data_IF_955459037734
#
_entry.id   IF_955459037734
#
_cell.length_a   1.000
_cell.length_b   1.000
_cell.length_c   1.000
_cell.angle_alpha   90.00
_cell.angle_beta   90.00
_cell.angle_gamma   90.00
#
_symmetry.space_group_name_H-M   'P 1'
#
loop_
_entity.id
_entity.type
_entity.pdbx_description
1 polymer ?
#
# COMPACT_ATOMS: atom_id res chain seq x y z
N UNK A 1 -2.42 -12.15 14.83
CA UNK A 1 -2.70 -10.75 15.62
C UNK A 1 -1.49 -9.98 15.19
N UNK A 2 -0.06 -9.79 15.20
CA UNK A 2 1.01 -8.88 14.76
C UNK A 2 0.58 -7.84 13.89
N UNK A 3 0.18 -8.79 12.29
CA UNK A 3 0.47 -7.90 10.99
C UNK A 3 -1.06 -6.89 10.70
N UNK A 4 -2.71 -7.68 11.36
CA UNK A 4 -3.67 -6.68 11.91
C UNK A 4 -3.49 -5.12 12.62
N UNK A 5 -2.45 -5.70 13.96
CA UNK A 5 -1.66 -4.49 14.24
C UNK A 5 -1.08 -3.15 13.71
N UNK A 6 -0.17 -4.18 12.39
CA UNK A 6 0.58 -3.43 11.61
C UNK A 6 -0.21 -2.21 10.50
N UNK A 7 -1.17 -2.98 10.00
CA UNK A 7 -2.42 -2.52 8.82
C UNK A 7 -3.01 -1.57 10.38
N UNK A 8 -3.34 -1.14 11.19
CA UNK A 8 -4.02 -0.61 11.83
C UNK A 8 -3.31 0.62 12.45
N UNK A 9 -1.65 0.23 12.53
CA UNK A 9 -0.97 1.27 13.25
C UNK A 9 -0.59 1.83 11.55
N UNK A 10 -0.42 1.40 10.87
CA UNK A 10 -0.28 2.30 9.81
C UNK A 10 -1.25 3.34 9.18
N UNK A 11 -2.45 2.80 9.34
CA UNK A 11 -3.64 4.01 9.56
C UNK A 11 -3.85 5.10 10.99
N UNK A 12 -3.20 4.46 11.80
CA UNK A 12 -3.54 5.40 13.24
C UNK A 12 -2.20 6.05 13.14
N UNK A 13 -1.23 5.57 12.87
CA UNK A 13 0.24 6.68 11.77
C UNK A 13 -0.43 7.93 10.90
N UNK A 14 -1.25 7.39 10.05
CA UNK A 14 -2.13 8.48 9.09
C UNK A 14 -2.87 9.28 9.60
N UNK A 15 -3.66 8.83 10.84
CA UNK A 15 -4.34 9.94 11.91
C UNK A 15 -3.59 10.70 12.10
N UNK A 16 -2.31 10.31 12.83
CA UNK A 16 -1.55 11.36 13.34
C UNK A 16 -0.67 12.39 12.61
N UNK A 17 -0.97 12.28 11.73
CA UNK A 17 -0.22 13.15 10.99
C UNK A 17 -0.90 14.14 10.35
N UNK A 18 -2.03 14.47 10.69
CA UNK A 18 -3.12 15.56 10.56
C UNK A 18 -3.05 17.31 11.02
N UNK A 19 -2.82 17.15 11.74
CA UNK A 19 -2.67 18.01 12.55
C UNK A 19 -2.13 19.17 11.76
N UNK A 20 -1.30 19.39 11.04
CA UNK A 20 -0.06 20.47 10.72
C UNK A 20 -0.64 21.47 9.24
N UNK A 21 -1.77 21.34 8.78
CA UNK A 21 -1.92 22.15 7.50
C UNK A 21 -3.14 23.28 8.10
N UNK A 22 -2.17 24.72 8.23
CA UNK A 22 -2.79 25.73 8.57
C UNK A 22 -1.93 27.08 8.36
N UNK A 23 -2.07 27.24 6.82
CA UNK A 23 -1.53 28.14 5.91
C UNK A 23 -2.16 27.91 4.36
N UNK A 24 -3.03 28.73 3.88
CA UNK A 24 -3.33 28.84 2.57
C UNK A 24 -1.99 29.59 1.90
N UNK A 25 -1.74 28.47 0.82
CA UNK A 25 -1.25 28.91 -0.31
C UNK A 25 -1.36 28.78 -1.42
N UNK A 26 -1.25 30.24 -2.24
CA UNK A 26 -1.98 30.67 -3.28
C UNK A 26 -1.48 29.48 -4.52
N UNK A 27 -2.75 29.63 -5.53
CA UNK A 27 -2.95 28.78 -6.63
C UNK A 27 -2.20 28.83 -7.56
N UNK A 28 -1.21 30.54 -8.18
CA UNK A 28 -0.37 30.63 -8.81
C UNK A 28 1.18 29.89 -8.54
N UNK A 29 1.19 29.54 -6.89
CA UNK A 29 2.14 28.82 -6.36
C UNK A 29 2.45 27.37 -6.53
N UNK A 30 0.96 26.50 -6.23
CA UNK A 30 0.86 25.51 -6.54
C UNK A 30 0.96 25.12 -8.56
N UNK A 31 0.41 26.03 -8.88
CA UNK A 31 0.28 25.84 -10.54
C UNK A 31 2.15 25.81 -10.85
N UNK A 32 3.10 26.39 -10.61
CA UNK A 32 4.27 27.40 -10.86
C UNK A 32 4.84 25.92 -10.57
N UNK A 33 4.52 24.95 -9.69
CA UNK A 33 5.18 23.48 -9.39
C UNK A 33 5.08 22.66 -9.82
N UNK A 34 3.93 22.55 -10.69
CA UNK A 34 3.06 21.35 -11.58
C UNK A 34 1.74 20.61 -10.33
N UNK A 35 1.68 21.31 -9.79
CA UNK A 35 0.56 21.15 -8.85
C UNK A 35 -0.91 20.74 -9.41
N UNK A 36 -1.33 21.16 -10.75
CA UNK A 36 -2.27 20.95 -11.44
C UNK A 36 -2.24 19.55 -12.13
N UNK A 37 -0.75 19.24 -12.38
CA UNK A 37 -0.14 17.96 -13.43
C UNK A 37 -1.20 16.76 -12.15
N UNK A 38 -0.94 17.09 -11.09
CA UNK A 38 -1.34 15.75 -10.20
C UNK A 38 -2.63 15.21 -9.95
N UNK A 39 -3.59 17.04 -9.98
CA UNK A 39 -4.74 16.83 -9.82
C UNK A 39 -5.43 15.95 -11.27
N UNK A 40 -4.86 15.84 -12.11
CA UNK A 40 -4.95 15.37 -13.82
C UNK A 40 -4.57 13.76 -13.44
N UNK A 41 -3.29 13.82 -13.08
CA UNK A 41 -2.33 12.20 -12.65
C UNK A 41 -3.15 11.08 -11.61
N UNK A 42 -4.48 12.03 -11.13
CA UNK A 42 -5.33 11.32 -9.96
C UNK A 42 -5.87 10.38 -10.56
N UNK A 43 -5.81 8.93 -10.28
CA UNK A 43 -6.76 7.79 -10.75
C UNK A 43 -8.02 7.79 -10.29
N UNK A 44 -9.10 7.50 -11.59
CA UNK A 44 -10.54 7.48 -11.17
C UNK A 44 -11.00 6.64 -9.81
N UNK A 45 -10.10 5.82 -9.19
CA UNK A 45 -10.20 5.36 -7.94
C UNK A 45 -10.02 5.76 -7.16
N UNK A 46 -8.80 7.07 -6.83
CA UNK A 46 -8.89 8.28 -6.41
C UNK A 46 -10.07 9.03 -6.13
N UNK A 47 -10.45 10.15 -7.85
CA UNK A 47 -11.09 10.56 -7.68
C UNK A 47 -12.48 10.69 -7.03
N UNK A 48 -12.92 9.67 -6.71
CA UNK A 48 -14.58 9.37 -6.40
C UNK A 48 -14.22 9.77 -4.55
N UNK A 49 -13.06 9.49 -4.24
CA UNK A 49 -12.90 10.35 -2.84
C UNK A 49 -12.65 11.24 -2.33
N UNK A 50 -11.65 12.02 -3.44
CA UNK A 50 -11.18 13.06 -3.59
C UNK A 50 -11.66 14.52 -4.04
N UNK A 51 -13.12 13.98 -4.37
CA UNK A 51 -14.08 14.91 -5.14
C UNK A 51 -13.75 16.15 -4.68
N UNK A 52 -13.52 17.32 -5.49
CA UNK A 52 -13.65 18.86 -4.97
C UNK A 52 -11.93 19.39 -4.00
N UNK A 53 -11.34 17.85 -4.25
CA UNK A 53 -10.35 18.39 -3.04
C UNK A 53 -8.71 18.72 -4.09
N UNK A 54 -8.04 19.72 -4.04
CA UNK A 54 -7.19 20.42 -4.67
C UNK A 54 -5.84 20.54 -3.67
N UNK A 55 -4.59 20.09 -4.45
CA UNK A 55 -3.64 21.20 -3.28
C UNK A 55 -3.52 22.38 -3.31
N UNK A 56 -4.73 23.09 -3.70
CA UNK A 56 -4.69 24.39 -3.42
C UNK A 56 -5.44 24.98 -1.96
N UNK A 57 -6.26 24.27 -2.10
CA UNK A 57 -7.20 24.35 -0.54
C UNK A 57 -7.11 23.65 0.21
N UNK A 58 -6.20 24.29 1.23
CA UNK A 58 -5.57 23.38 2.52
C UNK A 58 -6.72 23.44 3.85
N UNK A 59 -7.65 24.18 4.16
CA UNK A 59 -8.71 24.47 4.53
C UNK A 59 -9.96 23.46 4.54
N UNK A 60 -9.92 23.11 2.93
CA UNK A 60 -10.83 22.26 2.51
C UNK A 60 -10.30 20.88 2.50
N UNK A 61 -8.81 19.96 2.80
CA UNK A 61 -8.36 19.16 3.36
C UNK A 61 -8.84 18.28 4.52
N UNK A 62 -9.02 19.23 5.62
CA UNK A 62 -9.73 18.86 6.98
C UNK A 62 -10.96 18.22 6.97
N UNK A 63 -11.59 18.91 6.34
CA UNK A 63 -13.19 18.36 5.97
C UNK A 63 -13.41 17.48 5.04
N UNK A 64 -12.09 17.29 3.95
CA UNK A 64 -12.46 16.64 3.29
C UNK A 64 -11.98 14.98 3.68
N UNK A 65 -11.18 15.17 4.63
CA UNK A 65 -11.10 13.79 5.38
C UNK A 65 -12.04 13.26 6.07
N UNK A 66 -13.09 13.76 6.39
CA UNK A 66 -14.33 12.85 6.63
C UNK A 66 -15.24 13.09 6.04
N UNK A 67 -15.18 13.58 4.95
CA UNK A 67 -15.76 12.59 3.63
C UNK A 67 -15.54 11.31 2.90
N UNK A 68 -13.71 11.57 2.78
CA UNK A 68 -13.15 10.07 2.56
C UNK A 68 -13.35 9.49 3.44
N UNK A 69 -13.37 9.61 4.25
CA UNK A 69 -13.50 8.66 5.46
C UNK A 69 -15.27 7.92 5.45
N UNK A 70 -15.87 8.75 5.50
CA UNK A 70 -17.07 8.23 5.44
C UNK A 70 -17.80 7.60 3.47
N UNK A 71 -17.37 8.00 3.03
CA UNK A 71 -16.98 6.92 1.55
C UNK A 71 -16.54 5.93 1.62
N UNK A 72 -15.72 5.52 2.44
CA UNK A 72 -14.95 4.86 2.51
C UNK A 72 -15.11 3.46 3.40
N UNK A 73 -16.34 3.85 4.22
CA UNK A 73 -17.11 3.20 4.82
C UNK A 73 -18.22 2.37 3.91
N UNK A 74 -19.03 2.67 3.24
CA UNK A 74 -19.35 1.49 2.37
C UNK A 74 -18.40 1.10 1.44
N UNK A 75 -18.12 0.64 0.62
CA UNK A 75 -16.94 0.58 0.07
C UNK A 75 -16.24 -0.96 1.06
N UNK A 76 -16.00 -0.82 2.19
CA UNK A 76 -15.82 -1.40 3.00
C UNK A 76 -17.00 -2.38 3.32
N UNK A 77 -18.20 -2.04 3.60
CA UNK A 77 -19.23 -2.80 3.94
C UNK A 77 -19.63 -4.13 2.40
N UNK A 78 -19.11 -3.54 0.99
CA UNK A 78 -19.57 -3.80 0.10
C UNK A 78 -18.28 -5.13 -0.21
N UNK A 79 -16.73 -5.01 0.15
CA UNK A 79 -15.59 -6.05 0.11
C UNK A 79 -15.68 -7.28 0.95
N UNK A 80 -16.22 -6.83 2.33
CA UNK A 80 -16.70 -7.80 3.39
C UNK A 80 -17.77 -8.31 3.23
N UNK A 81 -18.66 -8.00 2.08
CA UNK A 81 -20.14 -8.93 1.84
C UNK A 81 -19.54 -10.06 1.11
N UNK A 82 -18.89 -9.23 -0.56
CA UNK A 82 -18.07 -9.81 -1.15
C UNK A 82 -17.54 -11.11 -0.45
N UNK A 83 -16.45 -10.83 0.27
CA UNK A 83 -15.48 -11.89 1.34
C UNK A 83 -16.52 -13.15 1.91
N UNK A 84 -17.60 -12.53 2.54
CA UNK A 84 -18.47 -13.83 3.65
C UNK A 84 -19.49 -14.46 2.28
N UNK A 85 -19.70 -13.51 1.09
CA UNK A 85 -20.36 -14.56 0.17
C UNK A 85 -19.68 -15.76 -0.56
N UNK A 86 -18.40 -15.61 -0.57
CA UNK A 86 -17.54 -16.44 -0.91
C UNK A 86 -16.59 -17.73 0.38
N UNK A 87 -17.06 -17.08 1.31
CA UNK A 87 -17.03 -18.02 2.41
C UNK A 87 -18.28 -19.11 2.48
N UNK A 88 -19.38 -18.03 2.07
CA UNK A 88 -20.51 -19.11 2.38
C UNK A 88 -20.90 -20.23 1.56
N UNK A 89 -20.26 -20.06 -0.03
CA UNK A 89 -20.33 -20.82 -1.10
C UNK A 89 -19.43 -21.85 -0.64
N UNK A 90 -18.30 -21.91 0.10
CA UNK A 90 -17.26 -22.86 0.54
C UNK A 90 -17.64 -23.45 1.15
N UNK A 91 -18.62 -22.94 2.77
CA UNK A 91 -19.58 -23.36 3.75
C UNK A 91 -20.32 -24.55 3.28
N UNK A 92 -21.08 -24.24 2.07
CA UNK A 92 -22.17 -24.76 1.42
C UNK A 92 -21.72 -26.45 0.72
N UNK A 93 -19.89 -26.03 0.11
CA UNK A 93 -19.54 -27.04 -0.17
C UNK A 93 -19.80 -28.12 0.86
N UNK A 94 -18.56 -27.52 2.07
CA UNK A 94 -17.75 -28.19 3.10
C UNK A 94 -18.87 -29.27 3.36
N UNK A 95 -20.76 -28.33 3.91
CA UNK A 95 -21.80 -28.86 4.67
C UNK A 95 -21.65 -30.10 3.50
N UNK A 96 -22.61 -30.02 2.49
CA UNK A 96 -22.24 -31.42 1.28
C UNK A 96 -21.75 -32.38 1.59
N UNK A 97 -20.68 -32.24 1.72
CA UNK A 97 -19.02 -33.05 1.76
C UNK A 97 -19.30 -33.67 3.41
N UNK A 98 -19.48 -33.25 4.05
CA UNK A 98 -19.81 -33.63 5.44
C UNK A 98 -20.83 -34.55 5.21
N UNK A 99 -22.24 -34.44 5.01
CA UNK A 99 -23.30 -34.93 5.02
C UNK A 99 -23.08 -36.15 3.85
N UNK A 100 -22.57 -35.73 2.79
CA UNK A 100 -22.18 -37.02 1.73
C UNK A 100 -21.44 -38.39 3.10
N UNK A 101 -20.46 -37.55 3.99
CA UNK A 101 -19.39 -38.84 4.50
C UNK A 101 -20.53 -39.43 5.48
N UNK A 102 -21.37 -38.70 6.32
CA UNK A 102 -22.41 -39.19 7.10
C UNK A 102 -23.19 -40.24 6.76
N UNK A 103 -23.64 -40.33 5.45
CA UNK A 103 -24.20 -41.29 4.43
C UNK A 103 -23.58 -42.47 4.18
N UNK A 104 -22.50 -42.01 3.64
CA UNK A 104 -21.41 -43.23 3.00
C UNK A 104 -21.17 -44.13 4.65
N UNK A 105 -20.80 -43.29 5.71
CA UNK A 105 -20.33 -44.43 6.99
C UNK A 105 -21.30 -45.14 7.61
N UNK A 106 -22.97 -44.24 7.51
CA UNK A 106 -24.59 -44.70 8.26
C UNK A 106 -24.25 -46.17 6.96
N UNK A 107 -24.06 -45.86 5.79
CA UNK A 107 -24.13 -46.96 4.25
C UNK A 107 -22.80 -48.19 4.91
N UNK A 108 -22.25 -47.96 6.00
CA UNK A 108 -21.39 -49.13 6.07
C UNK A 108 -20.01 -49.14 5.26
N UNK A 109 -19.73 -47.80 4.58
CA UNK A 109 -19.10 -47.94 3.17
C UNK A 109 -17.62 -47.04 4.09
N UNK A 110 -16.31 -48.55 3.48
CA UNK A 110 -15.09 -46.97 3.95
C UNK A 110 -15.22 -46.28 3.30
N UNK A 111 -14.72 -44.92 4.43
CA UNK A 111 -14.48 -43.34 4.74
C UNK A 111 -13.76 -43.16 3.09
N UNK A 112 -14.91 -42.19 2.19
CA UNK A 112 -14.17 -42.36 0.97
C UNK A 112 -13.47 -41.16 0.42
N UNK A 113 -12.30 -41.18 0.59
CA UNK A 113 -11.43 -40.64 -0.30
C UNK A 113 -11.50 -39.44 -1.12
N UNK A 114 -12.68 -40.26 -2.13
CA UNK A 114 -13.44 -39.32 -2.99
C UNK A 114 -14.00 -38.42 -2.88
N UNK A 115 -14.79 -38.20 -1.46
CA UNK A 115 -15.70 -37.00 -1.51
C UNK A 115 -14.94 -36.02 -0.80
N UNK A 116 -13.88 -36.39 -0.24
CA UNK A 116 -12.62 -35.06 0.30
C UNK A 116 -12.04 -34.75 -0.71
N UNK A 117 -11.84 -35.76 -1.88
CA UNK A 117 -10.91 -34.68 -3.11
C UNK A 117 -12.38 -33.89 -4.10
N UNK A 118 -13.22 -34.39 -3.89
CA UNK A 118 -14.23 -33.56 -4.85
C UNK A 118 -14.51 -32.06 -4.36
N UNK A 119 -14.87 -32.78 -2.62
CA UNK A 119 -14.66 -31.39 -2.35
C UNK A 119 -13.71 -30.52 -2.32
N UNK A 120 -12.38 -30.88 -2.17
CA UNK A 120 -11.17 -30.30 -2.32
C UNK A 120 -11.49 -29.51 -3.44
N UNK A 121 -11.42 -30.13 -4.54
CA UNK A 121 -11.28 -29.38 -5.86
C UNK A 121 -13.03 -28.33 -6.20
N UNK A 122 -14.11 -28.70 -5.08
CA UNK A 122 -14.77 -27.63 -5.58
C UNK A 122 -14.89 -26.59 -4.84
N UNK A 123 -14.13 -26.67 -3.68
CA UNK A 123 -13.66 -25.28 -2.90
C UNK A 123 -12.37 -24.84 -3.37
N UNK A 124 -11.56 -25.46 -4.24
CA UNK A 124 -10.42 -25.10 -4.87
C UNK A 124 -10.64 -23.88 -5.92
N UNK A 125 -11.96 -24.23 -6.53
CA UNK A 125 -12.65 -23.88 -8.05
C UNK A 125 -13.32 -22.40 -7.73
N UNK A 126 -13.78 -22.36 -6.32
CA UNK A 126 -14.51 -20.84 -5.64
C UNK A 126 -13.52 -20.12 -5.63
N UNK A 127 -12.42 -20.63 -4.48
CA UNK A 127 -11.76 -19.95 -3.80
C UNK A 127 -10.43 -19.04 -4.72
N UNK A 128 -10.31 -20.21 -5.98
CA UNK A 128 -8.97 -19.38 -7.13
C UNK A 128 -9.30 -18.11 -7.84
N UNK A 129 -11.03 -18.61 -7.94
CA UNK A 129 -11.79 -17.57 -8.47
C UNK A 129 -11.76 -16.35 -8.07
N UNK A 130 -12.44 -16.45 -6.31
CA UNK A 130 -11.89 -15.03 -5.65
C UNK A 130 -10.87 -14.28 -5.19
N UNK A 131 -9.64 -15.50 -5.29
CA UNK A 131 -8.16 -14.89 -5.22
C UNK A 131 -8.00 -14.16 -6.42
N UNK A 132 -7.95 -14.18 -7.84
CA UNK A 132 -8.20 -14.25 -8.70
C UNK A 132 -8.79 -12.76 -9.16
N UNK A 133 -9.60 -12.62 -8.85
CA UNK A 133 -10.69 -11.06 -8.35
C UNK A 133 -9.64 -10.66 -7.69
N UNK A 134 -9.20 -10.70 -6.37
CA UNK A 134 -8.45 -9.84 -5.72
C UNK A 134 -7.08 -9.76 -6.16
N UNK A 135 -6.13 -10.05 -6.92
CA UNK A 135 -5.14 -10.27 -7.64
C UNK A 135 -5.14 -8.89 -8.40
N UNK A 136 -6.24 -9.37 -9.68
CA UNK A 136 -6.09 -7.89 -10.78
C UNK A 136 -6.25 -7.01 -10.21
N UNK A 137 -7.28 -6.79 -8.67
CA UNK A 137 -7.27 -5.30 -8.45
C UNK A 137 -6.20 -5.06 -7.74
N UNK A 138 -5.48 -6.12 -7.17
CA UNK A 138 -3.87 -5.79 -6.61
C UNK A 138 -2.93 -5.38 -8.05
N UNK A 139 -3.02 -6.15 -8.61
CA UNK A 139 -1.94 -5.65 -10.19
C UNK A 139 -2.41 -3.85 -10.50
N UNK A 140 -3.55 -3.84 -10.85
CA UNK A 140 -4.44 -2.44 -11.31
C UNK A 140 -4.11 -1.17 -9.96
N UNK A 141 -4.06 -1.27 -9.05
CA UNK A 141 -3.97 -1.29 -7.88
C UNK A 141 -1.93 -0.16 -8.07
N UNK A 142 -1.37 -1.37 -8.08
CA UNK A 142 0.25 -1.16 -7.90
C UNK A 142 0.39 -0.46 -9.94
N UNK A 143 -0.49 -0.30 -10.50
CA UNK A 143 -0.17 0.23 -11.80
C UNK A 143 -0.63 1.68 -11.58
N UNK A 144 -1.74 1.73 -11.13
CA UNK A 144 -2.21 3.20 -10.28
C UNK A 144 -1.41 4.28 -9.66
N UNK A 145 -0.67 3.50 -8.80
CA UNK A 145 0.35 4.27 -8.02
C UNK A 145 1.64 4.34 -8.39
N UNK A 146 2.10 3.11 -9.80
CA UNK A 146 2.99 4.05 -10.26
C UNK A 146 2.94 4.75 -11.03
N UNK A 147 1.91 4.82 -11.88
CA UNK A 147 1.70 5.98 -12.98
C UNK A 147 1.37 7.47 -12.19
N UNK A 148 0.72 7.07 -10.70
CA UNK A 148 0.70 8.58 -9.99
C UNK A 148 1.54 8.62 -9.13
N UNK A 149 3.04 8.08 -8.80
CA UNK A 149 4.36 8.25 -8.11
C UNK A 149 5.01 8.61 -9.25
N UNK A 150 4.90 8.62 -10.67
CA UNK A 150 5.89 9.05 -11.50
C UNK A 150 5.55 10.18 -11.75
N UNK A 151 4.29 10.81 -11.34
CA UNK A 151 4.02 11.88 -11.61
C UNK A 151 4.43 13.10 -10.24
N UNK A 152 3.77 12.58 -9.20
CA UNK A 152 3.96 13.16 -7.50
C UNK A 152 5.69 13.23 -7.43
N UNK A 153 6.52 12.60 -7.74
CA UNK A 153 7.88 12.31 -7.75
C UNK A 153 8.84 13.90 -7.76
N UNK A 154 8.24 14.07 -9.14
CA UNK A 154 9.39 15.48 -10.18
C UNK A 154 8.58 16.90 -9.38
N UNK A 155 7.25 16.54 -9.54
CA UNK A 155 6.73 17.67 -8.79
C UNK A 155 7.53 17.69 -6.98
N UNK A 156 7.31 17.09 -6.12
CA UNK A 156 7.76 17.23 -4.98
C UNK A 156 9.33 17.92 -5.09
N UNK A 157 10.48 16.87 -5.86
CA UNK A 157 11.68 17.44 -6.28
C UNK A 157 11.85 18.86 -6.99
N UNK A 158 10.87 19.72 -7.55
CA UNK A 158 11.12 21.00 -7.65
C UNK A 158 10.44 21.61 -6.75
N UNK A 159 9.03 21.00 -5.43
CA UNK A 159 9.52 21.85 -4.60
C UNK A 159 10.35 21.82 -3.21
N UNK A 160 10.67 20.73 -3.43
CA UNK A 160 12.28 20.65 -2.55
C UNK A 160 13.57 21.49 -3.33
N UNK A 161 13.17 21.91 -4.22
CA UNK A 161 14.37 22.35 -5.19
C UNK A 161 14.47 23.75 -4.87
N UNK A 162 12.85 24.48 -5.17
CA UNK A 162 12.85 26.04 -4.69
C UNK A 162 12.88 26.51 -3.04
N UNK A 163 12.97 25.09 -2.24
CA UNK A 163 13.16 25.06 -0.74
C UNK A 163 14.87 25.36 -0.66
N UNK A 164 15.91 25.05 -1.85
CA UNK A 164 17.16 25.34 -1.57
C UNK A 164 17.89 24.28 -0.97
N UNK A 165 16.79 22.54 -1.05
CA UNK A 165 17.60 21.50 -1.01
C UNK A 165 17.42 20.83 -2.58
N UNK A 166 18.49 21.62 -3.55
CA UNK A 166 18.66 20.95 -4.59
C UNK A 166 19.39 19.93 -4.55
N UNK A 167 20.54 19.53 -4.00
CA UNK A 167 20.64 18.09 -4.19
C UNK A 167 20.52 17.15 -3.28
N UNK A 168 19.13 17.09 -2.92
CA UNK A 168 18.64 16.52 -1.89
C UNK A 168 17.19 15.91 -2.63
N UNK A 169 16.88 16.73 -3.36
CA UNK A 169 15.50 16.89 -4.33
C UNK A 169 16.07 16.03 -5.53
N UNK A 170 17.57 16.42 -6.17
CA UNK A 170 18.02 15.39 -7.06
C UNK A 170 18.25 13.88 -6.51
N UNK A 171 18.57 13.68 -5.51
CA UNK A 171 19.24 12.13 -5.44
C UNK A 171 18.44 11.66 -4.81
N UNK A 172 16.78 12.31 -4.08
CA UNK A 172 15.67 11.48 -4.06
C UNK A 172 15.17 10.65 -4.95
N UNK A 173 14.66 12.00 -5.63
CA UNK A 173 13.50 12.15 -7.14
C UNK A 173 14.35 10.80 -7.67
N UNK A 174 15.52 10.42 -8.27
CA UNK A 174 16.41 9.54 -9.15
C UNK A 174 16.73 8.21 -8.30
N UNK A 175 16.71 8.27 -7.30
CA UNK A 175 17.32 6.73 -6.40
C UNK A 175 15.53 6.18 -6.29
N UNK A 176 14.72 7.00 -5.51
CA UNK A 176 13.39 6.55 -5.56
C UNK A 176 12.96 6.06 -7.02
N UNK A 177 12.32 7.04 -8.08
CA UNK A 177 11.84 6.14 -9.14
C UNK A 177 12.69 4.58 -9.67
N UNK A 178 13.96 4.80 -9.64
CA UNK A 178 14.30 3.79 -10.00
C UNK A 178 14.19 2.83 -8.82
N UNK A 179 13.96 2.47 -7.66
CA UNK A 179 14.22 1.67 -6.48
C UNK A 179 12.72 1.61 -6.90
N UNK A 180 11.36 2.57 -7.06
CA UNK A 180 9.95 2.03 -7.02
C UNK A 180 9.56 1.47 -8.36
N UNK A 181 10.50 1.85 -9.27
CA UNK A 181 9.94 1.17 -10.30
C UNK A 181 10.77 -1.20 -10.48
N UNK A 182 11.78 -0.83 -9.36
CA UNK A 182 12.48 -1.85 -9.21
C UNK A 182 11.23 -2.79 -8.51
N UNK A 183 10.79 -2.50 -7.41
CA UNK A 183 9.93 -2.69 -6.59
C UNK A 183 8.97 -3.63 -7.01
N UNK A 184 8.05 -2.86 -8.08
CA UNK A 184 6.72 -2.97 -8.48
C UNK A 184 6.84 -4.07 -9.55
N UNK A 185 8.23 -3.91 -10.25
CA UNK A 185 8.49 -5.11 -11.67
C UNK A 185 8.96 -6.45 -10.69
N UNK A 186 9.44 -6.22 -9.88
CA UNK A 186 9.88 -7.97 -8.52
C UNK A 186 8.18 -8.14 -7.98
N UNK A 187 7.57 -7.55 -7.70
CA UNK A 187 6.22 -7.81 -7.39
C UNK A 187 5.41 -8.64 -8.02
N UNK A 188 5.40 -8.18 -9.29
CA UNK A 188 4.77 -8.13 -10.69
C UNK A 188 5.13 -9.60 -10.95
N UNK A 189 6.75 -9.75 -11.57
CA UNK A 189 7.57 -10.75 -12.38
C UNK A 189 7.42 -11.78 -11.21
N UNK A 190 7.78 -11.88 -10.06
CA UNK A 190 7.97 -12.98 -9.05
C UNK A 190 7.26 -13.11 -8.10
N UNK A 191 6.66 -11.92 -7.11
CA UNK A 191 6.09 -12.19 -6.11
C UNK A 191 4.34 -12.50 -6.57
N UNK A 192 3.92 -11.92 -7.19
CA UNK A 192 2.51 -12.63 -7.97
C UNK A 192 2.53 -14.15 -8.53
N UNK A 193 3.50 -14.37 -9.36
CA UNK A 193 3.56 -15.42 -10.13
C UNK A 193 3.57 -16.83 -8.48
N UNK A 194 4.85 -16.46 -7.76
CA UNK A 194 4.97 -17.22 -6.38
C UNK A 194 3.31 -16.92 -5.62
N UNK A 195 2.45 -16.01 -5.33
CA UNK A 195 1.75 -16.08 -4.58
C UNK A 195 0.04 -17.25 -5.61
N UNK A 196 0.58 -17.40 -6.68
CA UNK A 196 -0.47 -17.95 -7.32
C UNK A 196 0.37 -19.82 -7.17
N UNK A 197 1.38 -20.15 -7.57
CA UNK A 197 1.95 -20.82 -7.18
C UNK A 197 1.79 -21.78 -5.87
N UNK A 198 1.72 -20.91 -4.79
CA UNK A 198 1.31 -21.19 -3.20
C UNK A 198 -0.13 -21.89 -3.13
N UNK A 199 -1.04 -20.79 -3.96
CA UNK A 199 -2.62 -21.57 -3.56
C UNK A 199 -2.71 -22.34 -4.65
N UNK A 200 -2.24 -22.85 -5.89
CA UNK A 200 -2.35 -23.97 -7.04
C UNK A 200 -1.48 -25.23 -6.00
N UNK A 201 -0.43 -25.30 -5.54
CA UNK A 201 0.29 -26.34 -4.75
C UNK A 201 -0.84 -26.45 -3.37
N UNK A 202 -1.11 -25.67 -2.85
CA UNK A 202 -2.00 -25.97 -1.57
C UNK A 202 -3.52 -26.56 -2.14
N UNK A 203 -3.97 -26.06 -3.42
CA UNK A 203 -4.92 -26.76 -3.63
C UNK A 203 -4.62 -28.23 -3.94
N UNK A 204 -3.43 -28.30 -4.42
CA UNK A 204 -3.64 -30.03 -4.84
C UNK A 204 -2.57 -30.31 -4.03
N UNK A 205 -2.34 -30.17 -2.75
CA UNK A 205 -2.08 -30.58 -1.89
C UNK A 205 -3.48 -31.70 -1.04
N UNK A 206 -4.25 -30.50 -0.68
CA UNK A 206 -5.66 -30.42 -0.18
C UNK A 206 -6.62 -31.83 -1.00
N UNK A 207 -6.69 -32.31 -2.40
CA UNK A 207 -7.02 -33.01 -3.28
C UNK A 207 -5.97 -34.01 -3.10
N UNK A 208 -4.89 -34.46 -2.90
CA UNK A 208 -4.03 -35.13 -2.83
C UNK A 208 -4.33 -36.40 -1.35
N UNK A 209 -4.40 -35.15 -0.38
CA UNK A 209 -4.28 -35.52 0.66
C UNK A 209 -3.37 -36.10 1.93
N UNK A 210 -2.39 -36.30 0.94
CA UNK A 210 -1.37 -36.72 2.04
C UNK A 210 0.08 -35.81 2.44
N UNK A 211 0.04 -34.74 2.00
CA UNK A 211 1.02 -33.30 2.77
C UNK A 211 1.73 -33.14 1.92
N UNK A 212 2.50 -34.17 1.29
CA UNK A 212 3.86 -34.10 0.38
C UNK A 212 4.37 -32.78 0.13
N UNK A 213 2.95 -32.02 -0.51
CA UNK A 213 3.64 -30.72 -1.23
C UNK A 213 4.21 -29.28 -0.29
N UNK A 214 3.62 -29.71 1.40
CA UNK A 214 3.74 -28.50 2.68
C UNK A 214 4.60 -28.04 2.50
N UNK A 215 5.91 -28.48 1.92
CA UNK A 215 7.41 -27.95 2.74
C UNK A 215 7.33 -26.77 1.24
N UNK A 216 7.21 -27.43 0.00
CA UNK A 216 7.42 -26.43 -0.91
C UNK A 216 6.16 -25.22 -1.28
N UNK A 217 5.06 -25.07 -0.59
CA UNK A 217 4.06 -23.97 -0.11
C UNK A 217 4.72 -23.53 0.89
N UNK A 218 4.85 -23.92 1.98
CA UNK A 218 5.47 -23.07 3.25
C UNK A 218 7.08 -22.01 2.90
N UNK A 219 7.87 -23.01 2.04
CA UNK A 219 9.02 -22.29 1.38
C UNK A 219 8.86 -21.10 0.59
N UNK A 220 7.88 -20.89 -0.62
CA UNK A 220 7.15 -19.91 -1.70
C UNK A 220 6.76 -19.10 -0.31
N UNK A 221 5.78 -19.31 0.55
CA UNK A 221 5.49 -18.45 1.89
C UNK A 221 6.43 -17.59 2.13
N UNK A 222 7.59 -18.42 2.75
CA UNK A 222 9.09 -17.80 3.51
C UNK A 222 9.55 -16.98 2.69
N UNK A 223 10.11 -17.22 1.26
CA UNK A 223 10.58 -16.40 0.07
C UNK A 223 9.83 -15.03 0.32
N UNK A 224 8.29 -15.69 -0.08
CA UNK A 224 7.55 -14.38 -0.66
C UNK A 224 7.57 -13.31 0.73
N UNK A 225 7.30 -13.79 1.65
CA UNK A 225 7.71 -12.73 2.81
C UNK A 225 9.05 -12.11 3.61
N UNK A 226 10.18 -13.01 3.08
CA UNK A 226 11.35 -12.59 3.54
C UNK A 226 12.12 -11.69 2.58
N UNK A 227 11.97 -11.27 1.28
CA UNK A 227 11.25 -10.81 0.41
C UNK A 227 11.01 -9.21 0.11
N UNK A 228 9.72 -9.15 0.88
CA UNK A 228 8.81 -8.15 0.85
C UNK A 228 9.43 -7.13 2.30
N UNK A 229 10.21 -7.92 3.37
CA UNK A 229 10.79 -7.12 4.60
C UNK A 229 12.04 -7.09 3.99
N UNK A 230 13.08 -7.15 2.92
CA UNK A 230 14.46 -7.14 3.05
C UNK A 230 13.96 -5.96 1.82
N UNK A 231 12.89 -5.26 1.12
CA UNK A 231 13.20 -4.71 0.11
C UNK A 231 12.53 -3.30 1.13
N UNK A 232 11.94 -3.58 2.03
CA UNK A 232 11.11 -2.62 2.71
C UNK A 232 12.35 -1.94 3.96
N UNK A 233 13.50 -3.14 4.43
CA UNK A 233 14.73 -3.01 5.44
C UNK A 233 15.59 -1.98 4.39
N UNK A 234 15.69 -2.66 3.23
CA UNK A 234 16.92 -1.45 1.61
C UNK A 234 16.63 -0.49 1.75
N UNK A 235 14.75 -0.27 1.46
CA UNK A 235 14.57 1.22 1.27
C UNK A 235 14.69 1.76 2.51
N UNK A 236 14.01 1.59 3.60
CA UNK A 236 14.16 2.29 4.91
C UNK A 236 15.97 2.65 5.02
N UNK A 237 16.86 1.91 5.18
CA UNK A 237 18.14 1.94 4.99
C UNK A 237 18.60 3.33 3.76
N UNK A 238 18.07 3.04 2.53
CA UNK A 238 18.57 3.98 1.60
C UNK A 238 18.18 5.04 2.24
N UNK A 239 16.97 5.27 2.19
CA UNK A 239 16.01 6.47 3.02
C UNK A 239 17.20 7.41 4.25
N UNK A 240 17.78 6.46 5.16
CA UNK A 240 18.13 7.08 6.68
C UNK A 240 19.86 7.72 5.64
N UNK A 241 20.58 6.83 4.64
CA UNK A 241 21.89 7.77 4.58
C UNK A 241 21.93 8.90 3.41
N UNK A 242 20.77 8.65 2.64
CA UNK A 242 20.73 9.60 1.34
C UNK A 242 20.23 10.88 1.96
N UNK A 243 19.34 10.96 2.90
CA UNK A 243 19.00 12.10 3.85
C UNK A 243 20.02 13.16 4.78
N UNK A 244 20.91 11.99 5.49
CA UNK A 244 22.09 12.25 6.58
C UNK A 244 23.25 12.94 5.57
N UNK A 245 23.41 12.79 4.07
CA UNK A 245 24.74 12.65 3.34
C UNK A 245 23.89 14.11 2.94
N UNK A 246 22.60 14.05 1.58
CA UNK A 246 22.16 15.52 1.00
C UNK A 246 21.92 16.63 1.94
N UNK A 247 21.31 16.32 2.84
CA UNK A 247 21.13 17.68 3.62
C UNK A 247 21.82 18.11 4.51
N UNK A 248 23.00 17.80 4.82
CA UNK A 248 24.15 18.17 5.00
C UNK A 248 24.91 19.36 3.79
N UNK A 249 24.78 18.60 2.47
CA UNK A 249 25.70 19.61 1.35
C UNK A 249 24.41 20.35 1.05
N UNK A 250 23.60 20.66 1.60
CA UNK A 250 22.46 21.81 1.04
C UNK A 250 22.27 22.72 1.85
N UNK A 251 22.40 22.55 3.28
CA UNK A 251 22.98 23.50 4.15
C UNK A 251 23.76 23.94 4.14
N UNK A 252 25.22 23.25 3.65
CA UNK A 252 26.80 24.21 3.45
C UNK A 252 26.34 24.79 2.20
N UNK A 253 26.24 24.54 1.14
CA UNK A 253 25.46 25.31 0.25
C UNK A 253 24.80 26.92 -0.03
N UNK A 254 23.44 26.40 0.80
CA UNK A 254 22.78 27.74 1.50
C UNK A 254 23.64 28.71 2.01
N UNK A 255 24.03 28.11 3.16
CA UNK A 255 24.93 28.85 4.34
C UNK A 255 26.26 29.51 3.47
N UNK A 256 26.94 28.86 2.72
CA UNK A 256 28.10 29.97 1.64
C UNK A 256 27.02 30.80 1.14
N UNK A 257 26.26 30.33 0.13
CA UNK A 257 25.31 31.72 -0.76
C UNK A 257 25.05 32.47 0.18
N UNK A 258 24.55 32.29 1.17
CA UNK A 258 24.00 33.52 2.40
C UNK A 258 25.24 34.44 2.81
N UNK A 259 26.19 34.21 3.26
CA UNK A 259 27.38 34.73 3.28
C UNK A 259 28.29 35.43 1.88
N UNK A 260 28.18 34.93 1.18
CA UNK A 260 28.41 35.36 -0.35
C UNK A 260 27.78 36.53 -0.92
N UNK A 261 26.41 36.26 -0.69
CA UNK A 261 25.58 38.07 -0.72
C UNK A 261 25.81 38.66 0.32
N UNK A 262 25.80 38.78 1.37
CA UNK A 262 25.87 39.43 2.78
C UNK A 262 26.95 40.46 2.68
N UNK A 263 28.64 39.41 2.52
CA UNK A 263 29.35 40.35 2.06
C UNK A 263 29.52 40.93 1.20
N UNK A 264 28.56 40.88 0.13
CA UNK A 264 29.03 41.63 -1.46
C UNK A 264 28.95 42.92 -1.47
N UNK A 265 27.15 43.33 -1.06
CA UNK A 265 26.62 44.41 -0.86
C UNK A 265 25.81 45.04 0.23
N UNK A 266 26.70 45.19 1.00
CA UNK A 266 26.43 46.16 2.05
C UNK A 266 24.63 46.87 2.54
N UNK A 267 24.50 47.70 1.72
CA UNK A 267 22.84 47.90 1.89
C UNK A 267 21.68 47.14 1.00
N UNK A 268 22.19 45.87 0.60
CA UNK A 268 20.75 45.91 -0.24
C UNK A 268 20.74 44.23 0.40
N UNK A 269 21.56 43.80 1.13
CA UNK A 269 21.92 42.43 1.61
C UNK A 269 20.46 41.93 2.42
N UNK A 270 19.89 42.62 3.43
CA UNK A 270 18.89 42.78 4.35
C UNK A 270 17.36 42.49 3.33
N UNK A 271 17.54 43.19 2.46
CA UNK A 271 16.43 42.83 1.34
C UNK A 271 16.41 41.56 0.93
N UNK A 272 17.73 41.11 0.30
CA UNK A 272 17.57 39.56 -0.22
C UNK A 272 17.75 38.84 0.68
N UNK A 273 17.95 38.99 1.80
CA UNK A 273 18.14 37.61 3.03
C UNK A 273 16.29 37.66 3.37
N UNK A 274 15.56 38.76 3.11
CA UNK A 274 14.44 38.87 3.51
C UNK A 274 13.47 37.97 2.42
N UNK A 275 14.05 38.69 1.28
CA UNK A 275 13.49 37.69 0.10
C UNK A 275 13.37 36.09 0.24
N UNK A 276 14.57 35.71 0.78
CA UNK A 276 15.43 34.60 1.01
C UNK A 276 14.43 33.80 1.66
N UNK A 277 14.09 34.10 3.09
CA UNK A 277 13.51 33.57 3.81
C UNK A 277 11.98 33.52 3.44
N UNK A 278 11.45 34.73 2.54
CA UNK A 278 9.95 34.49 2.05
C UNK A 278 9.71 33.63 1.73
N UNK A 279 10.82 33.30 0.42
CA UNK A 279 10.74 32.31 -0.77
C UNK A 279 11.03 30.69 0.16
N UNK A 280 11.55 30.70 0.78
CA UNK A 280 11.69 29.13 1.92
C UNK A 280 10.57 29.15 2.68
N UNK A 281 10.14 30.27 3.18
CA UNK A 281 8.70 29.57 4.05
C UNK A 281 7.58 29.57 3.16
N UNK A 282 7.45 29.74 1.90
CA UNK A 282 6.74 29.59 0.87
C UNK A 282 6.72 28.24 0.30
N UNK A 283 8.10 27.68 0.22
CA UNK A 283 8.15 26.38 -0.28
C UNK A 283 8.14 25.26 0.97
N UNK A 284 7.63 25.77 2.25
CA UNK A 284 7.79 25.05 2.88
C UNK A 284 6.38 24.40 3.31
N UNK A 285 5.73 25.61 2.65
CA UNK A 285 3.95 25.53 2.80
C UNK A 285 3.67 24.96 1.96
N UNK A 286 4.04 24.90 0.72
CA UNK A 286 3.63 24.19 -0.32
C UNK A 286 3.90 22.67 -0.54
N UNK A 287 5.28 22.18 -0.06
CA UNK A 287 5.57 20.87 0.45
C UNK A 287 4.33 20.22 1.02
N UNK A 288 4.15 21.24 2.29
CA UNK A 288 3.26 20.62 2.99
C UNK A 288 1.68 20.42 2.91
N UNK A 289 1.55 21.16 2.09
CA UNK A 289 0.17 21.24 0.54
C UNK A 289 0.36 19.75 -0.29
N UNK A 290 1.39 19.68 -0.89
CA UNK A 290 1.74 18.41 -2.17
C UNK A 290 1.64 17.46 -1.56
N UNK A 291 2.43 17.40 -0.41
CA UNK A 291 3.11 16.41 0.42
C UNK A 291 1.81 15.70 1.05
N UNK A 292 0.56 16.30 1.53
CA UNK A 292 -0.27 16.09 2.15
C UNK A 292 -1.34 15.51 0.87
N UNK A 293 -1.47 16.62 -0.22
CA UNK A 293 -2.56 15.90 -0.79
C UNK A 293 -1.74 14.62 -1.53
N UNK A 294 -0.52 14.44 -1.76
CA UNK A 294 0.25 12.71 -2.31
C UNK A 294 -0.54 12.04 -1.29
N UNK A 295 0.31 11.85 0.01
CA UNK A 295 -0.42 10.77 0.67
C UNK A 295 -2.11 10.48 0.92
N UNK A 296 -2.67 11.55 0.54
CA UNK A 296 -4.30 11.11 0.48
C UNK A 296 -4.85 10.51 -0.75
N UNK A 297 -4.11 10.51 -1.74
CA UNK A 297 -4.37 9.90 -3.05
C UNK A 297 -3.86 8.76 -2.40
N UNK A 298 -2.25 8.30 -2.43
CA UNK A 298 -1.72 7.44 -2.16
C UNK A 298 -2.96 6.55 -1.30
N UNK A 299 -3.62 6.67 -0.77
CA UNK A 299 -4.50 6.55 0.61
C UNK A 299 -5.50 6.04 -0.12
N UNK A 300 -6.37 6.84 -1.09
CA UNK A 300 -7.43 6.67 -1.46
C UNK A 300 -7.47 5.24 -2.68
N UNK A 301 -6.09 5.69 -3.42
CA UNK A 301 -5.62 4.63 -4.24
C UNK A 301 -5.30 3.22 -3.85
N UNK A 302 -4.94 3.24 -2.48
CA UNK A 302 -4.95 1.74 -1.89
C UNK A 302 -6.10 1.33 -0.71
N UNK A 303 -6.96 2.31 -0.70
CA UNK A 303 -7.48 1.63 0.34
C UNK A 303 -9.00 0.47 -0.17
N UNK A 304 -9.48 0.70 -1.36
CA UNK A 304 -10.42 -0.27 -1.43
C UNK A 304 -10.00 -1.88 -1.76
N UNK A 305 -8.62 -1.91 -2.65
CA UNK A 305 -7.97 -3.35 -2.61
C UNK A 305 -7.35 -3.66 -0.71
N UNK A 306 -6.97 -2.83 -0.03
CA UNK A 306 -6.53 -3.26 1.19
C UNK A 306 -7.69 -3.67 1.67
N UNK A 307 -9.01 -2.98 2.28
CA UNK A 307 -10.11 -3.55 2.27
C UNK A 307 -10.64 -5.08 1.91
N UNK A 308 -11.02 -5.03 0.70
CA UNK A 308 -10.64 -6.37 -0.21
C UNK A 308 -9.73 -7.23 0.37
N UNK A 309 -8.74 -7.25 0.03
CA UNK A 309 -7.00 -8.02 0.55
C UNK A 309 -7.56 -8.71 1.83
N UNK A 310 -7.57 -7.28 2.82
CA UNK A 310 -7.84 -8.11 4.19
C UNK A 310 -9.33 -8.26 4.62
N UNK A 311 -10.19 -7.80 4.11
CA UNK A 311 -11.65 -9.07 4.66
C UNK A 311 -11.32 -10.24 4.19
N UNK A 312 -11.12 -10.64 2.97
CA UNK A 312 -10.78 -12.04 2.13
C UNK A 312 -10.22 -12.80 3.40
N UNK A 313 -8.52 -12.27 3.45
CA UNK A 313 -8.18 -12.93 4.91
C UNK A 313 -8.42 -13.07 5.94
N UNK A 314 -9.34 -12.24 6.51
CA UNK A 314 -9.82 -12.40 7.69
C UNK A 314 -11.05 -13.55 7.64
N UNK A 315 -11.94 -13.62 6.66
CA UNK A 315 -13.10 -14.18 6.26
C UNK A 315 -12.65 -15.65 6.80
N UNK A 316 -11.51 -15.81 5.42
CA UNK A 316 -11.14 -17.36 4.90
C UNK A 316 -10.20 -17.79 6.58
N UNK A 317 -9.59 -16.77 7.33
CA UNK A 317 -8.76 -17.75 8.53
C UNK A 317 -9.75 -18.09 9.42
N UNK A 318 -10.69 -17.22 9.40
CA UNK A 318 -11.66 -17.23 10.76
C UNK A 318 -12.54 -18.26 9.88
N UNK A 319 -12.97 -18.16 9.09
CA UNK A 319 -13.61 -19.80 8.53
C UNK A 319 -13.25 -20.73 8.52
N UNK A 320 -11.99 -20.99 8.31
CA UNK A 320 -11.48 -22.10 7.94
C UNK A 320 -11.36 -22.99 9.85
N UNK A 321 -11.36 -22.00 10.99
CA UNK A 321 -11.57 -22.24 12.25
C UNK A 321 -13.01 -22.81 12.87
N UNK A 322 -13.80 -22.06 12.07
CA UNK A 322 -15.83 -21.99 12.10
C UNK A 322 -15.84 -23.64 11.50
N UNK A 323 -15.55 -23.72 10.60
CA UNK A 323 -15.49 -25.07 9.47
C UNK A 323 -15.20 -26.11 10.16
N UNK A 324 -13.70 -25.84 10.89
CA UNK A 324 -13.13 -26.90 11.34
C UNK A 324 -13.48 -28.58 11.56
N UNK A 325 -15.03 -28.55 12.28
CA UNK A 325 -15.31 -29.82 12.82
C UNK A 325 -16.29 -30.47 11.67
N UNK A 326 -16.69 -29.87 10.34
CA UNK A 326 -17.60 -30.00 9.44
C UNK A 326 -16.12 -30.86 8.37
N UNK A 327 -14.43 -30.28 8.25
CA UNK A 327 -13.81 -30.60 7.52
C UNK A 327 -12.56 -31.26 7.65
N UNK A 328 -12.21 -32.33 6.76
CA UNK A 328 -11.11 -33.31 6.77
C UNK A 328 -10.20 -32.29 7.34
N UNK A 329 -9.06 -32.78 7.82
CA UNK A 329 -7.70 -32.34 8.07
C UNK A 329 -6.79 -31.78 7.12
N UNK A 330 -7.33 -32.04 5.56
CA UNK A 330 -6.86 -31.60 4.17
C UNK A 330 -7.28 -29.96 4.07
N UNK A 331 -8.80 -30.35 4.08
CA UNK A 331 -9.42 -29.27 4.05
C UNK A 331 -9.49 -27.80 4.29
N UNK A 332 -9.49 -28.22 5.90
CA UNK A 332 -9.05 -26.96 7.07
C UNK A 332 -8.12 -26.73 6.27
N UNK A 333 -6.60 -26.86 6.54
CA UNK A 333 -5.18 -26.62 6.14
C UNK A 333 -5.45 -25.59 4.64
N UNK A 334 -6.38 -26.72 3.83
CA UNK A 334 -6.30 -25.52 2.20
C UNK A 334 -7.15 -24.24 2.96
N UNK A 335 -8.11 -24.33 3.40
CA UNK A 335 -8.65 -23.20 3.67
C UNK A 335 -8.04 -22.00 4.64
N UNK A 336 -6.97 -22.05 5.54
CA UNK A 336 -6.34 -21.45 6.59
C UNK A 336 -4.95 -21.16 5.27
N UNK A 337 -4.74 -22.02 4.66
CA UNK A 337 -3.49 -21.76 3.09
C UNK A 337 -3.88 -20.47 2.40
N UNK A 338 -5.35 -20.68 2.02
CA UNK A 338 -6.04 -19.50 0.99
C UNK A 338 -5.62 -18.27 1.99
N UNK A 339 -6.11 -18.41 3.23
CA UNK A 339 -6.11 -17.04 3.71
C UNK A 339 -5.09 -16.43 3.47
N UNK A 340 -3.85 -17.35 3.98
CA UNK A 340 -2.37 -17.60 4.23
C UNK A 340 -2.49 -16.19 2.49
N UNK A 341 -2.91 -17.43 1.43
CA UNK A 341 -2.59 -16.28 0.15
C UNK A 341 -2.93 -14.55 -0.09
N UNK A 342 -4.68 -14.39 0.43
CA UNK A 342 -4.94 -13.32 0.60
C UNK A 342 -3.81 -12.42 1.78
N UNK A 343 -3.15 -12.85 2.00
CA UNK A 343 -2.12 -12.21 3.29
C UNK A 343 -1.08 -12.11 2.78
N UNK A 344 -0.53 -12.72 1.67
CA UNK A 344 0.94 -12.49 1.05
C UNK A 344 0.34 -10.97 -0.23
N UNK A 345 -0.83 -11.13 -1.05
CA UNK A 345 -1.76 -10.02 -1.66
C UNK A 345 -1.61 -8.94 -0.68
N UNK A 346 -1.87 -8.99 0.87
CA UNK A 346 -2.28 -8.15 1.21
C UNK A 346 -1.12 -7.37 1.60
N UNK A 347 -0.09 -8.02 1.66
CA UNK A 347 1.41 -8.11 2.59
C UNK A 347 2.65 -7.09 1.32
N UNK A 348 2.42 -7.50 -0.20
CA UNK A 348 2.69 -7.07 -1.91
C UNK A 348 2.40 -5.29 -1.86
N UNK A 349 0.81 -4.98 -1.69
CA UNK A 349 0.32 -4.05 -1.45
C UNK A 349 0.79 -3.15 -0.66
N UNK A 350 0.69 -3.20 0.86
CA UNK A 350 1.18 -3.30 2.05
C UNK A 350 2.75 -2.25 1.81
N UNK A 351 3.43 -3.38 1.11
CA UNK A 351 5.15 -2.67 1.07
C UNK A 351 5.07 -1.89 0.19
N UNK A 352 4.31 -1.92 -1.35
CA UNK A 352 4.33 -0.56 -2.33
C UNK A 352 3.71 0.32 -1.59
N UNK A 353 2.70 0.55 -0.57
CA UNK A 353 2.20 1.91 -0.04
C UNK A 353 3.30 2.37 0.83
N UNK A 354 3.74 1.00 1.80
CA UNK A 354 4.77 2.03 2.95
C UNK A 354 5.92 2.41 2.16
N UNK A 355 6.57 2.20 1.12
CA UNK A 355 7.74 3.08 0.68
C UNK A 355 6.78 4.02 -0.18
N UNK A 356 6.38 4.73 -0.92
CA UNK A 356 5.57 5.56 -1.17
C UNK A 356 5.42 6.98 -0.05
N UNK A 357 4.62 6.32 1.01
CA UNK A 357 4.26 6.91 2.60
C UNK A 357 5.63 7.60 3.02
N UNK A 358 6.56 6.04 3.25
CA UNK A 358 8.02 6.98 4.03
C UNK A 358 8.74 7.85 3.30
N UNK A 359 8.86 7.73 1.59
CA UNK A 359 9.27 9.03 1.15
C UNK A 359 9.12 9.95 1.22
N UNK A 360 7.22 10.15 1.04
CA UNK A 360 6.33 11.94 1.33
C UNK A 360 6.74 11.89 2.73
N UNK A 361 6.56 11.23 3.75
CA UNK A 361 7.02 11.58 5.28
C UNK A 361 8.25 12.06 5.07
N UNK A 362 9.10 11.71 4.31
CA UNK A 362 10.87 12.08 4.62
C UNK A 362 11.22 13.67 3.69
N UNK A 363 10.49 13.30 2.77
CA UNK A 363 10.18 14.64 1.49
C UNK A 363 9.65 15.98 2.56
N UNK A 364 8.39 15.38 2.94
CA UNK A 364 7.67 16.35 4.19
C UNK A 364 8.66 16.95 5.08
N UNK A 365 9.40 15.72 5.51
CA UNK A 365 10.54 16.13 7.31
C UNK A 365 11.33 16.73 7.21
N UNK A 366 11.93 16.75 5.90
CA UNK A 366 13.60 17.38 5.63
C UNK A 366 13.37 18.72 5.60
N UNK A 367 12.78 19.74 5.22
CA UNK A 367 12.61 21.19 5.21
C UNK A 367 12.04 21.39 6.67
N UNK A 368 13.03 21.55 7.74
CA UNK A 368 12.78 22.31 8.70
C UNK A 368 13.21 23.99 8.38
N UNK A 369 12.18 24.62 8.81
CA UNK A 369 12.58 25.75 8.91
C UNK A 369 13.68 26.75 9.70
N UNK A 370 14.77 27.01 9.17
CA UNK A 370 15.84 27.38 9.63
C UNK A 370 15.63 28.78 10.69
#
# INVERSE_FOLDING_TARGET
>A
MSKCKLALNAILVLLLFLPFAHAAVSEEQVQSVGGSSLTDAMPNSARQYLDGVSPENADTLSDSVSRVLENMTSDSQSAIRTALGGLLRVAVIVLLASAARGFSAAAGGEANDWIDMAAALGCAAVLLRDFAGVLSLCRDTLDQISVFSGTLQPVLATVLATGGNTATATVLQAATMVVFDLVIRLVNALLVPAACAYLAITAVDAAAGNGMLRGIADGIKSLTSGVLKLILTLFTAYLAIAGGVSGNVDRMMLKTAKLAVSGAVPVVGGVISDATETMLSGAALLRGSIGIFGMLCVAAICFVPFVRAGASYLCYKAGADVLSPLCSDGMKRFLENVGTGFGLLLGMLSTCCMILFLELVYMVAMVKPI
#
